data_IF_647820667051
#
_entry.id   IF_647820667051
#
_cell.length_a   1.000
_cell.length_b   1.000
_cell.length_c   1.000
_cell.angle_alpha   90.00
_cell.angle_beta   90.00
_cell.angle_gamma   90.00
#
_symmetry.space_group_name_H-M   'P 1'
#
loop_
_entity.id
_entity.type
_entity.pdbx_description
1 polymer ?
#
# COMPACT_ATOMS: atom_id res chain seq x y z
N UNK A 1 7.55 -3.60 5.69
CA UNK A 1 6.80 -2.46 5.22
C UNK A 1 5.31 -1.53 5.97
N UNK A 2 5.36 -0.38 6.18
CA UNK A 2 3.82 0.28 6.63
C UNK A 2 3.27 1.10 4.94
N UNK A 3 1.98 0.44 5.28
CA UNK A 3 1.15 0.93 4.05
C UNK A 3 -0.58 1.06 4.13
N UNK A 4 -0.72 2.13 3.40
CA UNK A 4 -1.96 2.67 3.85
C UNK A 4 -2.39 3.59 2.93
N UNK A 5 -3.70 3.53 2.20
CA UNK A 5 -4.31 3.38 0.74
C UNK A 5 -5.38 4.73 1.16
N UNK A 6 -5.40 5.51 0.35
CA UNK A 6 -6.51 6.90 0.24
C UNK A 6 -7.42 6.57 -0.84
N UNK A 7 -8.90 6.64 -0.43
CA UNK A 7 -9.43 6.14 -1.33
C UNK A 7 -10.69 7.18 -1.76
N UNK A 8 -10.65 7.95 -3.12
CA UNK A 8 -12.09 8.52 -3.61
C UNK A 8 -12.87 8.01 -3.97
N UNK A 9 -14.34 7.82 -3.69
CA UNK A 9 -14.75 7.12 -4.25
C UNK A 9 -15.70 8.15 -5.48
N UNK A 10 -15.61 7.31 -6.53
CA UNK A 10 -15.97 7.48 -7.80
C UNK A 10 -17.42 7.54 -8.29
N UNK A 11 -18.06 6.19 -7.73
CA UNK A 11 -19.23 6.15 -7.79
C UNK A 11 -20.41 4.92 -6.56
N UNK A 12 -21.15 4.39 -7.16
CA UNK A 12 -21.71 3.14 -6.46
C UNK A 12 -21.30 1.69 -6.67
N UNK A 13 -20.63 1.31 -7.90
CA UNK A 13 -20.59 0.08 -8.18
C UNK A 13 -21.93 -0.87 -9.26
N UNK A 14 -22.32 -1.14 -9.05
CA UNK A 14 -23.91 -1.98 -9.51
C UNK A 14 -24.89 -2.04 -8.55
N UNK A 15 -24.23 -2.28 -7.65
CA UNK A 15 -25.54 -2.51 -6.71
C UNK A 15 -26.81 -1.62 -6.12
N UNK A 16 -26.22 -0.57 -6.65
CA UNK A 16 -27.09 0.52 -6.11
C UNK A 16 -28.25 0.63 -7.57
N UNK A 17 -29.42 0.17 -7.03
CA UNK A 17 -30.92 -0.02 -8.58
C UNK A 17 -30.65 1.09 -9.24
N UNK A 18 -30.79 2.09 -8.54
CA UNK A 18 -31.06 3.64 -9.49
C UNK A 18 -29.57 4.14 -10.15
N UNK A 19 -28.26 3.45 -10.19
CA UNK A 19 -27.16 3.97 -10.37
C UNK A 19 -26.36 3.10 -11.53
N UNK A 20 -26.27 3.36 -12.21
CA UNK A 20 -24.75 2.49 -13.48
C UNK A 20 -23.78 2.99 -13.44
N UNK A 21 -22.66 2.44 -13.17
CA UNK A 21 -21.26 2.94 -13.49
C UNK A 21 -21.46 3.30 -15.42
N UNK A 22 -20.83 4.48 -15.15
CA UNK A 22 -20.20 5.12 -16.57
C UNK A 22 -18.53 5.56 -16.46
N UNK A 23 -18.05 5.77 -17.20
CA UNK A 23 -16.83 6.34 -17.31
C UNK A 23 -16.63 7.49 -17.31
N UNK A 24 -17.58 8.35 -17.56
CA UNK A 24 -17.98 10.00 -17.23
C UNK A 24 -18.05 10.27 -15.74
N UNK A 25 -18.87 9.53 -15.28
CA UNK A 25 -19.01 10.06 -13.85
C UNK A 25 -17.72 9.25 -13.25
N UNK A 26 -17.20 8.37 -13.42
CA UNK A 26 -16.05 8.20 -12.92
C UNK A 26 -14.58 8.96 -13.20
N UNK A 27 -14.64 9.49 -14.40
CA UNK A 27 -13.75 10.37 -14.40
C UNK A 27 -14.14 11.93 -14.25
N UNK A 28 -15.49 12.01 -13.63
CA UNK A 28 -15.23 13.58 -13.24
C UNK A 28 -15.23 13.27 -11.48
N UNK A 29 -15.91 12.42 -11.14
CA UNK A 29 -15.69 12.11 -9.47
C UNK A 29 -14.30 11.65 -9.44
N UNK A 30 -13.61 11.43 -10.19
CA UNK A 30 -11.85 11.44 -9.85
C UNK A 30 -11.20 12.66 -9.90
N UNK A 31 -11.34 13.22 -10.87
CA UNK A 31 -11.10 15.02 -10.78
C UNK A 31 -11.23 15.60 -9.55
N UNK A 32 -12.90 15.41 -9.20
CA UNK A 32 -13.63 15.84 -8.16
C UNK A 32 -12.67 15.81 -7.03
N UNK A 33 -12.45 14.61 -6.73
CA UNK A 33 -11.31 13.96 -5.54
C UNK A 33 -9.82 14.25 -5.62
N UNK A 34 -9.27 14.98 -6.97
CA UNK A 34 -7.68 15.22 -7.10
C UNK A 34 -7.72 15.71 -6.09
N UNK A 35 -8.02 17.13 -5.66
CA UNK A 35 -7.52 17.82 -4.69
C UNK A 35 -7.45 17.33 -3.33
N UNK A 36 -8.17 16.64 -2.68
CA UNK A 36 -9.01 16.07 -1.48
C UNK A 36 -7.82 15.26 -1.31
N UNK A 37 -7.21 14.03 -2.21
CA UNK A 37 -6.32 13.47 -2.37
C UNK A 37 -5.03 14.00 -1.89
N UNK A 38 -4.33 14.90 -2.79
CA UNK A 38 -3.29 15.48 -2.66
C UNK A 38 -3.33 15.88 -1.94
N UNK A 39 -4.19 17.01 -0.96
CA UNK A 39 -3.82 17.71 -0.04
C UNK A 39 -3.98 16.70 1.25
N UNK A 40 -4.44 15.57 1.57
CA UNK A 40 -4.58 14.26 2.12
C UNK A 40 -3.09 13.58 2.38
N UNK A 41 -2.56 13.54 1.28
CA UNK A 41 -1.34 12.51 0.90
C UNK A 41 -0.17 13.60 1.25
N UNK A 42 0.12 15.04 1.01
CA UNK A 42 0.91 16.06 1.29
C UNK A 42 0.99 16.03 2.95
N UNK A 43 -0.54 16.19 3.42
CA UNK A 43 -0.60 16.93 5.12
C UNK A 43 0.23 15.20 6.03
N UNK A 44 -0.35 14.03 5.26
CA UNK A 44 -0.25 12.61 5.99
C UNK A 44 1.56 12.76 5.94
N UNK A 45 2.35 13.25 4.49
CA UNK A 45 4.17 13.14 4.46
C UNK A 45 4.33 14.22 5.79
N UNK A 46 3.70 15.64 5.89
CA UNK A 46 4.21 16.79 6.60
C UNK A 46 4.49 16.49 8.17
N UNK A 47 3.10 15.88 8.28
CA UNK A 47 2.84 15.15 9.95
C UNK A 47 3.52 13.40 9.93
N UNK A 48 3.73 13.08 9.15
CA UNK A 48 4.66 11.85 9.29
C UNK A 48 5.66 11.78 10.59
N UNK A 49 5.82 11.36 11.57
CA UNK A 49 6.75 10.86 12.49
C UNK A 49 8.16 10.36 12.08
N UNK A 50 9.17 11.04 12.50
CA UNK A 50 10.48 10.46 12.19
C UNK A 50 10.84 9.11 12.67
N UNK A 51 10.00 8.86 14.16
CA UNK A 51 10.21 7.34 14.50
C UNK A 51 8.45 6.55 14.13
N UNK A 52 8.73 5.43 14.62
CA UNK A 52 7.98 4.49 13.91
C UNK A 52 7.42 3.75 15.38
N UNK A 53 6.02 3.22 15.99
CA UNK A 53 5.86 2.61 16.99
C UNK A 53 4.81 1.56 16.39
N UNK A 54 4.73 0.96 15.21
CA UNK A 54 4.11 -0.27 14.78
C UNK A 54 5.16 -0.97 14.23
N UNK A 55 4.31 -2.20 14.09
CA UNK A 55 5.45 -3.67 14.30
C UNK A 55 5.19 -4.12 12.43
N UNK A 56 5.02 -3.14 11.78
CA UNK A 56 4.89 -3.18 10.54
C UNK A 56 6.78 -3.61 9.79
N UNK A 57 7.65 -3.23 10.59
CA UNK A 57 9.46 -2.85 10.48
C UNK A 57 9.94 -4.36 10.51
N UNK A 58 8.51 -4.79 11.67
CA UNK A 58 9.25 -6.94 11.88
C UNK A 58 8.61 -7.53 11.63
N UNK A 59 7.62 -7.22 10.59
CA UNK A 59 6.77 -7.96 9.69
C UNK A 59 7.18 -9.23 9.09
N UNK A 60 8.48 -9.09 8.72
CA UNK A 60 9.43 -10.46 7.91
C UNK A 60 9.64 -11.11 8.86
N UNK A 61 10.24 -10.63 10.36
CA UNK A 61 10.93 -11.96 11.45
C UNK A 61 9.70 -12.82 11.54
N UNK A 62 10.94 -13.53 11.36
CA UNK A 62 10.22 -15.18 12.07
C UNK A 62 9.52 -15.86 10.29
N UNK A 63 9.28 -15.20 9.58
CA UNK A 63 8.27 -15.75 8.64
C UNK A 63 9.28 -16.50 7.79
N UNK A 64 10.51 -16.82 7.35
CA UNK A 64 11.23 -17.54 6.21
C UNK A 64 11.15 -19.01 7.09
N UNK A 65 10.18 -19.87 6.49
CA UNK A 65 10.26 -21.21 7.23
C UNK A 65 11.46 -22.13 6.38
N UNK A 66 12.47 -21.63 5.41
CA UNK A 66 13.60 -22.35 4.63
C UNK A 66 14.83 -21.96 5.41
N UNK A 67 15.64 -23.44 6.27
CA UNK A 67 16.89 -22.82 6.67
C UNK A 67 17.70 -22.29 5.54
N UNK A 68 18.32 -21.45 6.85
CA UNK A 68 19.40 -20.11 5.44
C UNK A 68 19.91 -21.65 4.93
N UNK A 69 21.19 -22.51 5.52
CA UNK A 69 22.09 -22.95 4.72
C UNK A 69 20.94 -23.78 3.46
N UNK A 70 20.27 -24.02 3.45
CA UNK A 70 19.25 -24.60 2.21
C UNK A 70 19.07 -23.31 1.38
N UNK A 71 18.76 -22.24 0.97
CA UNK A 71 18.33 -21.09 0.40
C UNK A 71 20.12 -20.78 -0.65
N UNK A 72 19.84 -21.03 -1.83
CA UNK A 72 20.97 -20.80 -2.70
C UNK A 72 21.42 -19.70 -3.00
N UNK A 73 21.94 -19.12 -3.40
CA UNK A 73 23.27 -18.25 -3.58
C UNK A 73 22.28 -16.88 -4.12
N UNK A 74 21.87 -17.63 -5.59
CA UNK A 74 20.90 -16.70 -6.77
C UNK A 74 19.80 -16.60 -5.95
N UNK A 75 19.19 -17.36 -5.06
CA UNK A 75 18.00 -16.72 -4.20
C UNK A 75 17.61 -15.94 -3.31
N UNK A 76 19.21 -16.08 -2.32
CA UNK A 76 19.49 -14.69 -1.58
C UNK A 76 19.51 -13.57 -1.99
N UNK A 77 20.46 -13.68 -3.37
CA UNK A 77 20.46 -12.25 -4.19
C UNK A 77 19.05 -11.98 -4.73
N UNK A 78 18.35 -12.53 -4.83
CA UNK A 78 16.98 -12.00 -5.36
C UNK A 78 16.33 -11.45 -4.81
N UNK A 79 16.08 -12.08 -3.18
CA UNK A 79 15.26 -11.35 -2.29
C UNK A 79 16.28 -10.47 -1.15
N UNK A 80 17.63 -10.25 -1.56
CA UNK A 80 17.82 -9.30 -0.66
C UNK A 80 17.40 -8.40 -0.24
N UNK A 81 16.55 -7.10 -0.92
CA UNK A 81 15.97 -6.05 -0.86
C UNK A 81 14.82 -5.97 -0.23
N UNK A 82 14.53 -7.35 0.33
CA UNK A 82 13.15 -7.58 1.27
C UNK A 82 13.80 -8.36 2.93
N UNK A 83 14.37 -9.36 2.22
CA UNK A 83 14.70 -10.50 3.52
C UNK A 83 16.04 -10.71 3.98
N UNK A 84 17.21 -9.46 3.72
CA UNK A 84 18.31 -9.62 3.54
C UNK A 84 19.10 -10.11 5.33
N UNK A 85 18.22 -9.27 6.29
CA UNK A 85 18.74 -9.22 7.39
C UNK A 85 17.56 -10.64 8.26
N UNK A 86 16.81 -11.10 7.48
CA UNK A 86 15.88 -12.23 8.10
C UNK A 86 16.14 -13.73 7.45
N UNK A 87 17.78 -13.76 6.72
CA UNK A 87 17.74 -14.76 6.03
C UNK A 87 19.18 -15.37 6.48
#
# INVERSE_FOLDING_TARGET
>A
MCYATVAGVTDYDVWKADSEVTLDEVLANAAANEDAIKATVERAIETLPDERDCDCGHSLDGTVNTPPEAIPEETRDRVAPLLGDHI
#
